data_IF_920578341042
#
_entry.id   IF_920578341042
#
_cell.length_a   1.000
_cell.length_b   1.000
_cell.length_c   1.000
_cell.angle_alpha   90.00
_cell.angle_beta   90.00
_cell.angle_gamma   90.00
#
_symmetry.space_group_name_H-M   'P 1'
#
loop_
_entity.id
_entity.type
_entity.pdbx_description
1 polymer ?
#
# COMPACT_ATOMS: atom_id res chain seq x y z
N UNK A 1 -2.39 -29.54 26.55
CA UNK A 1 -2.88 -30.62 26.05
C UNK A 1 -3.94 -29.76 25.55
N UNK A 2 -5.00 -29.26 26.70
CA UNK A 2 -6.23 -28.80 26.40
C UNK A 2 -6.24 -27.22 25.69
N UNK A 3 -5.18 -26.68 26.64
CA UNK A 3 -5.31 -25.13 26.01
C UNK A 3 -4.18 -24.87 24.98
N UNK A 4 -3.55 -25.60 23.99
CA UNK A 4 -3.09 -25.72 22.51
C UNK A 4 -4.02 -25.82 21.70
N UNK A 5 -5.19 -26.80 22.10
CA UNK A 5 -6.51 -27.15 20.93
C UNK A 5 -6.91 -26.19 20.67
N UNK A 6 -7.63 -25.36 21.91
CA UNK A 6 -8.62 -23.99 21.83
C UNK A 6 -7.85 -23.13 20.91
N UNK A 7 -6.40 -22.58 21.22
CA UNK A 7 -5.40 -21.96 20.70
C UNK A 7 -5.56 -21.87 18.94
N UNK A 8 -5.20 -23.50 18.83
CA UNK A 8 -5.08 -24.12 17.13
C UNK A 8 -6.78 -24.03 16.64
N UNK A 9 -7.92 -23.90 17.19
CA UNK A 9 -8.73 -23.77 16.26
C UNK A 9 -9.39 -22.35 16.87
N UNK A 10 -8.90 -21.43 17.32
CA UNK A 10 -9.10 -20.24 16.88
C UNK A 10 -8.50 -19.18 16.01
N UNK A 11 -6.88 -20.11 15.10
CA UNK A 11 -6.06 -19.37 14.51
C UNK A 11 -6.60 -20.30 13.22
N UNK A 12 -7.46 -21.25 13.12
CA UNK A 12 -7.91 -21.77 11.78
C UNK A 12 -8.78 -20.74 10.93
N UNK A 13 -9.29 -19.57 11.09
CA UNK A 13 -9.88 -18.67 10.56
C UNK A 13 -9.53 -17.43 10.27
N UNK A 14 -7.98 -17.28 10.86
CA UNK A 14 -7.06 -16.08 10.36
C UNK A 14 -6.11 -16.98 9.56
N UNK A 15 -5.77 -18.64 9.88
CA UNK A 15 -5.26 -19.14 9.17
C UNK A 15 -5.68 -19.01 6.92
N UNK A 16 -6.66 -19.46 6.86
CA UNK A 16 -7.49 -19.73 5.60
C UNK A 16 -8.02 -18.14 5.18
N UNK A 17 -7.70 -17.01 5.94
CA UNK A 17 -7.97 -15.54 5.37
C UNK A 17 -6.72 -15.52 4.64
N UNK A 18 -5.67 -15.65 5.29
CA UNK A 18 -4.07 -15.43 5.23
C UNK A 18 -3.72 -16.05 3.74
N UNK A 19 -4.22 -17.48 3.54
CA UNK A 19 -3.80 -18.17 2.12
C UNK A 19 -4.92 -17.56 1.41
N UNK A 20 -5.81 -16.86 1.80
CA UNK A 20 -7.03 -16.58 0.79
C UNK A 20 -6.37 -14.99 0.39
N UNK A 21 -5.35 -14.31 0.92
CA UNK A 21 -4.94 -12.92 0.80
C UNK A 21 -3.82 -12.51 0.13
N UNK A 22 -2.76 -14.37 0.15
CA UNK A 22 -1.77 -14.48 -0.25
C UNK A 22 -1.95 -14.80 -1.60
N UNK A 23 -2.84 -15.73 -1.98
CA UNK A 23 -3.31 -16.30 -3.34
C UNK A 23 -3.94 -15.36 -4.24
N UNK A 24 -4.77 -14.12 -3.82
CA UNK A 24 -4.91 -12.55 -4.68
C UNK A 24 -4.02 -12.00 -4.47
N UNK A 25 -2.86 -11.84 -3.32
CA UNK A 25 -1.72 -11.03 -4.19
C UNK A 25 -0.85 -11.74 -4.93
N UNK A 26 -0.43 -12.89 -5.10
CA UNK A 26 0.32 -13.97 -5.66
C UNK A 26 -0.46 -13.72 -7.71
N UNK A 27 -1.56 -13.79 -7.60
CA UNK A 27 -2.56 -13.82 -9.04
C UNK A 27 -2.37 -11.78 -9.59
N UNK A 28 -2.46 -11.00 -8.52
CA UNK A 28 -2.30 -9.73 -8.71
C UNK A 28 -1.05 -9.40 -9.33
N UNK A 29 -0.35 -9.83 -8.51
CA UNK A 29 1.00 -9.74 -8.78
C UNK A 29 1.58 -10.10 -10.11
N UNK A 30 1.40 -11.58 -10.59
CA UNK A 30 1.57 -12.25 -11.87
C UNK A 30 0.71 -11.79 -12.42
N UNK A 31 -0.18 -11.30 -12.86
CA UNK A 31 -1.18 -9.89 -13.87
C UNK A 31 -0.07 -8.68 -14.05
N UNK A 32 -0.02 -7.78 -13.01
CA UNK A 32 0.87 -7.25 -12.66
C UNK A 32 2.06 -7.01 -13.70
N UNK A 33 2.94 -7.96 -13.25
CA UNK A 33 4.20 -8.34 -14.03
C UNK A 33 4.01 -8.47 -15.11
N UNK A 34 3.21 -9.26 -15.55
CA UNK A 34 2.80 -10.49 -17.16
C UNK A 34 2.18 -9.12 -18.02
N UNK A 35 1.93 -8.14 -17.16
CA UNK A 35 1.00 -6.85 -17.77
C UNK A 35 1.89 -6.50 -19.13
N UNK A 36 2.05 -7.13 -20.40
CA UNK A 36 2.57 -6.31 -22.04
C UNK A 36 1.86 -4.77 -22.12
N UNK A 37 1.39 -4.31 -21.61
CA UNK A 37 0.53 -3.12 -21.72
C UNK A 37 0.91 -2.03 -21.70
N UNK A 38 2.25 -1.90 -21.04
CA UNK A 38 3.49 -0.98 -21.60
C UNK A 38 3.53 -0.20 -22.85
N UNK A 39 2.77 -0.25 -23.33
CA UNK A 39 3.55 0.28 -24.66
C UNK A 39 3.34 1.51 -24.68
N UNK A 40 4.92 2.27 -25.18
CA UNK A 40 5.34 3.07 -24.76
C UNK A 40 5.50 4.00 -26.74
N UNK A 41 4.31 4.92 -26.53
CA UNK A 41 4.99 5.77 -27.47
C UNK A 41 5.58 7.06 -27.30
N UNK A 42 6.95 7.59 -27.44
CA UNK A 42 7.38 8.67 -27.09
C UNK A 42 8.66 8.67 -26.44
N UNK A 43 9.75 8.95 -26.42
CA UNK A 43 10.77 9.71 -25.75
C UNK A 43 11.73 8.53 -25.04
N UNK A 44 12.81 7.78 -24.94
CA UNK A 44 13.71 7.40 -24.30
C UNK A 44 13.37 7.06 -22.56
N UNK A 45 12.65 6.56 -22.38
CA UNK A 45 12.40 6.17 -20.97
C UNK A 45 13.28 5.21 -20.59
N UNK A 46 14.15 5.35 -19.56
CA UNK A 46 14.84 4.03 -19.19
C UNK A 46 12.92 2.83 -18.61
N UNK A 47 13.38 1.81 -19.03
CA UNK A 47 12.08 0.82 -18.98
C UNK A 47 12.66 -0.02 -17.31
N UNK A 48 13.79 0.42 -16.70
CA UNK A 48 13.98 0.17 -15.23
C UNK A 48 13.01 1.21 -14.08
N UNK A 49 12.91 2.22 -14.61
CA UNK A 49 11.80 3.02 -13.68
C UNK A 49 10.45 2.71 -13.96
N UNK A 50 9.87 2.15 -14.42
CA UNK A 50 8.92 1.63 -14.96
C UNK A 50 8.37 0.31 -14.19
N UNK A 51 9.38 -0.28 -14.12
CA UNK A 51 9.40 -1.48 -13.41
C UNK A 51 9.45 -1.23 -12.09
N UNK A 52 9.77 -0.44 -11.68
CA UNK A 52 10.18 0.15 -10.52
C UNK A 52 8.74 0.69 -9.64
N UNK A 53 8.19 1.93 -10.69
CA UNK A 53 6.68 2.22 -10.67
C UNK A 53 5.46 0.61 -9.51
N UNK A 54 5.72 0.21 -10.77
CA UNK A 54 4.89 -1.16 -11.08
C UNK A 54 5.14 -1.99 -9.83
N UNK A 55 6.51 -2.23 -9.09
CA UNK A 55 7.04 -3.48 -8.24
C UNK A 55 6.71 -3.31 -7.19
N UNK A 56 7.20 -1.81 -6.76
CA UNK A 56 7.91 -1.03 -5.24
C UNK A 56 6.39 -1.06 -4.29
N UNK A 57 5.39 -0.27 -4.72
CA UNK A 57 4.03 -0.64 -4.12
C UNK A 57 3.41 -1.82 -3.96
N UNK A 58 3.66 -2.65 -4.62
CA UNK A 58 2.87 -4.23 -4.79
C UNK A 58 3.91 -5.04 -3.42
N UNK A 59 5.12 -4.56 -3.37
CA UNK A 59 6.40 -5.37 -2.93
C UNK A 59 6.02 -4.80 -1.44
N UNK A 60 5.83 -3.98 -0.89
CA UNK A 60 5.12 -2.75 0.40
C UNK A 60 3.98 -3.85 1.21
N UNK A 61 2.82 -4.03 0.28
CA UNK A 61 1.51 -4.92 0.56
C UNK A 61 2.24 -6.65 0.32
N UNK A 62 3.08 -6.87 0.21
CA UNK A 62 3.63 -7.97 0.39
C UNK A 62 4.57 -8.41 1.51
N UNK A 63 5.05 -7.95 1.73
CA UNK A 63 5.71 -7.46 3.25
C UNK A 63 4.76 -7.45 4.16
N UNK A 64 3.34 -6.73 3.95
CA UNK A 64 3.02 -6.11 5.22
C UNK A 64 1.98 -7.90 5.26
N UNK A 65 1.44 -8.25 4.61
CA UNK A 65 0.57 -9.76 4.20
C UNK A 65 1.36 -11.19 4.70
N UNK A 66 2.50 -11.10 3.97
CA UNK A 66 3.90 -12.23 4.61
C UNK A 66 3.82 -12.05 5.92
N UNK A 67 4.46 -10.60 6.41
CA UNK A 67 4.99 -10.92 8.09
C UNK A 67 3.42 -11.28 8.83
N UNK A 68 1.95 -11.18 8.29
CA UNK A 68 0.76 -11.65 9.15
C UNK A 68 0.50 -12.60 8.66
N UNK A 69 0.54 -13.47 8.14
CA UNK A 69 0.67 -15.05 7.41
C UNK A 69 1.85 -15.79 8.87
N UNK A 70 3.15 -15.31 8.62
CA UNK A 70 3.75 -16.15 9.24
C UNK A 70 3.29 -15.54 10.79
N UNK A 71 2.97 -14.47 11.49
CA UNK A 71 2.18 -14.20 12.73
C UNK A 71 1.11 -15.19 13.33
N UNK A 72 0.31 -15.65 11.92
CA UNK A 72 -0.99 -16.40 12.25
C UNK A 72 -0.54 -18.00 12.16
N UNK A 73 0.92 -18.42 11.13
CA UNK A 73 0.87 -19.63 11.12
C UNK A 73 1.90 -20.30 12.04
N UNK A 74 2.40 -19.27 13.23
CA UNK A 74 3.34 -19.16 14.17
C UNK A 74 2.37 -19.84 15.25
N UNK A 75 0.82 -19.59 15.53
CA UNK A 75 0.33 -20.42 16.25
C UNK A 75 -0.36 -21.97 16.35
N UNK A 76 -0.33 -22.31 15.05
CA UNK A 76 -0.64 -23.77 14.66
C UNK A 76 0.67 -24.42 14.58
N UNK A 77 1.25 -24.02 13.59
CA UNK A 77 2.92 -25.23 13.51
C UNK A 77 4.09 -24.80 13.74
N UNK A 78 4.68 -24.59 14.72
CA UNK A 78 5.51 -23.63 15.56
C UNK A 78 7.11 -24.57 14.72
N UNK A 79 6.95 -25.63 14.34
CA UNK A 79 8.20 -26.13 14.22
C UNK A 79 8.24 -26.12 12.35
N UNK A 80 7.32 -26.25 11.67
CA UNK A 80 7.46 -25.56 10.45
C UNK A 80 7.24 -24.08 10.02
N UNK A 81 7.08 -23.38 11.32
CA UNK A 81 7.49 -22.36 10.94
C UNK A 81 8.81 -21.87 10.73
N UNK A 82 9.62 -21.91 12.37
CA UNK A 82 11.09 -21.98 11.91
C UNK A 82 11.33 -21.46 10.47
N UNK A 83 11.44 -23.17 9.90
CA UNK A 83 11.71 -23.26 8.78
C UNK A 83 11.90 -22.18 7.57
N UNK A 84 9.96 -22.19 7.57
CA UNK A 84 9.01 -20.77 6.87
C UNK A 84 10.19 -19.34 7.03
N UNK A 85 10.49 -19.37 8.63
CA UNK A 85 10.96 -17.77 8.72
C UNK A 85 12.36 -17.63 8.33
N UNK A 86 13.06 -18.92 8.00
CA UNK A 86 14.23 -18.84 8.08
C UNK A 86 14.42 -18.67 5.82
N UNK A 87 13.40 -19.47 5.56
CA UNK A 87 13.12 -19.68 4.31
C UNK A 87 13.08 -17.93 3.47
N UNK A 88 12.03 -17.13 4.09
CA UNK A 88 11.46 -16.05 3.57
C UNK A 88 12.54 -14.85 4.66
N UNK A 89 13.43 -14.86 5.46
CA UNK A 89 14.59 -14.05 6.33
C UNK A 89 13.39 -13.35 6.65
N UNK A 90 12.13 -13.93 7.87
CA UNK A 90 11.24 -12.92 8.26
C UNK A 90 11.86 -11.44 9.25
N UNK A 91 13.06 -12.41 9.78
CA UNK A 91 13.30 -10.70 10.76
C UNK A 91 13.89 -9.86 9.87
N UNK A 92 13.90 -9.63 8.83
CA UNK A 92 14.12 -8.99 7.75
C UNK A 92 12.87 -8.00 7.37
N UNK A 93 12.09 -8.86 7.08
CA UNK A 93 10.82 -8.50 6.33
C UNK A 93 9.61 -7.92 7.74
N UNK A 94 9.92 -8.63 8.90
CA UNK A 94 9.64 -7.55 10.04
C UNK A 94 10.13 -6.20 10.29
N UNK A 95 11.51 -6.10 10.11
CA UNK A 95 11.85 -4.62 10.44
C UNK A 95 11.89 -4.24 9.23
N UNK A 96 11.76 -4.38 8.07
CA UNK A 96 11.39 -3.76 6.69
C UNK A 96 10.01 -3.08 6.65
N UNK A 97 8.75 -3.75 7.38
CA UNK A 97 7.39 -4.09 7.60
C UNK A 97 7.26 -2.48 8.29
N UNK A 98 7.70 -2.79 9.17
CA UNK A 98 7.86 -1.74 11.24
C UNK A 98 8.80 -0.43 9.97
N UNK A 99 9.58 -0.38 8.76
CA UNK A 99 10.30 0.89 8.27
C UNK A 99 8.83 1.35 7.22
N UNK A 100 8.38 0.80 6.81
CA UNK A 100 7.84 0.92 5.45
C UNK A 100 6.68 1.65 5.93
N UNK A 101 5.77 1.72 6.86
CA UNK A 101 5.27 2.40 7.92
C UNK A 101 5.22 3.83 7.48
N UNK A 102 4.82 4.13 6.77
CA UNK A 102 4.77 6.32 6.98
C UNK A 102 4.33 7.01 7.85
N UNK A 103 3.74 6.05 9.10
CA UNK A 103 3.63 6.63 10.69
C UNK A 103 3.98 5.01 11.36
N UNK A 104 4.84 5.32 12.69
CA UNK A 104 4.96 4.58 13.62
C UNK A 104 4.34 4.65 14.62
N UNK A 105 3.89 4.27 15.49
CA UNK A 105 3.06 4.17 16.77
C UNK A 105 3.74 5.23 18.04
N UNK A 106 2.66 5.57 18.46
CA UNK A 106 2.98 7.01 19.51
C UNK A 106 4.11 7.26 20.33
N UNK A 107 4.88 6.45 20.49
CA UNK A 107 6.56 6.32 20.86
C UNK A 107 7.91 6.87 19.86
N UNK A 108 7.47 6.54 19.04
CA UNK A 108 8.76 6.21 17.67
C UNK A 108 8.74 7.74 16.93
N UNK A 109 7.82 8.46 17.67
CA UNK A 109 7.23 9.64 16.46
C UNK A 109 8.26 10.59 15.68
N UNK A 110 9.33 11.07 17.61
CA UNK A 110 10.38 11.84 16.93
C UNK A 110 11.22 11.42 16.37
N UNK A 111 11.57 9.61 16.15
CA UNK A 111 12.98 9.41 15.53
C UNK A 111 12.32 9.22 14.12
N UNK A 112 11.15 9.28 13.92
CA UNK A 112 10.72 8.51 12.38
C UNK A 112 10.44 10.10 11.79
N UNK A 113 10.26 11.18 12.47
CA UNK A 113 10.29 12.45 11.28
C UNK A 113 11.33 13.09 11.32
N UNK A 114 11.97 13.12 12.76
CA UNK A 114 14.04 13.56 12.22
C UNK A 114 14.46 12.53 11.76
N UNK A 115 14.02 11.15 11.51
CA UNK A 115 14.72 10.57 10.46
C UNK A 115 15.00 10.83 9.04
N UNK A 116 13.52 10.98 8.75
CA UNK A 116 12.84 11.86 7.17
C UNK A 116 13.37 12.80 6.98
N UNK A 117 13.55 13.96 8.15
CA UNK A 117 14.21 15.49 8.22
C UNK A 117 15.35 14.80 8.07
N UNK A 118 16.35 14.15 8.47
CA UNK A 118 18.03 13.82 8.66
C UNK A 118 18.37 13.32 6.53
N UNK A 119 17.23 12.62 6.33
CA UNK A 119 17.63 11.84 5.00
C UNK A 119 16.90 12.02 4.12
N UNK A 120 16.30 13.76 3.59
CA UNK A 120 15.64 14.67 2.84
C UNK A 120 16.35 14.72 1.69
N UNK A 121 17.63 14.99 2.29
CA UNK A 121 18.86 15.52 1.77
C UNK A 121 19.73 14.87 0.94
N UNK A 122 19.59 13.24 1.46
CA UNK A 122 19.85 12.14 0.65
C UNK A 122 19.31 11.66 -0.62
N UNK A 123 17.89 12.23 -0.19
CA UNK A 123 16.66 11.97 -1.90
C UNK A 123 16.69 13.61 -2.35
N UNK A 124 17.13 14.48 -2.43
CA UNK A 124 17.12 15.20 -2.68
C UNK A 124 18.32 16.05 -3.78
N UNK A 125 19.52 14.94 -4.16
CA UNK A 125 20.56 15.10 -4.55
C UNK A 125 21.38 15.97 -4.08
N UNK A 126 21.76 16.73 -3.15
CA UNK A 126 22.63 17.67 -2.25
C UNK A 126 24.22 18.18 -2.43
N UNK A 127 24.53 17.25 -3.88
CA UNK A 127 25.54 18.11 -4.58
C UNK A 127 25.39 18.69 -5.69
N UNK A 128 25.61 20.47 -4.95
CA UNK A 128 25.37 21.58 -5.84
C UNK A 128 26.66 21.82 -6.20
N UNK A 129 26.47 21.24 -7.63
CA UNK A 129 27.30 21.29 -8.96
C UNK A 129 26.80 22.15 -9.47
N UNK A 130 27.61 22.94 -11.12
CA UNK A 130 27.33 24.03 -11.80
C UNK A 130 26.26 23.23 -12.62
N UNK A 131 25.65 21.91 -12.90
CA UNK A 131 25.03 21.02 -13.24
C UNK A 131 23.29 20.83 -12.42
N UNK A 132 23.38 21.80 -11.15
CA UNK A 132 22.06 21.38 -10.33
C UNK A 132 21.26 21.41 -10.61
N UNK A 133 20.97 22.59 -10.93
CA UNK A 133 19.48 23.34 -11.51
C UNK A 133 19.43 22.20 -13.10
N UNK A 134 19.91 21.61 -13.30
CA UNK A 134 19.76 20.88 -14.70
C UNK A 134 19.21 19.19 -14.67
N UNK A 135 19.20 18.98 -13.42
CA UNK A 135 18.79 17.28 -13.04
C UNK A 135 17.74 17.43 -12.29
N UNK A 136 16.97 16.45 -12.38
CA UNK A 136 15.55 16.00 -12.25
C UNK A 136 16.32 14.33 -10.91
N UNK A 137 15.06 14.58 -9.58
CA UNK A 137 15.56 13.85 -8.63
C UNK A 137 14.29 12.85 -8.68
N UNK A 138 13.29 13.21 -9.26
CA UNK A 138 12.18 12.30 -9.04
C UNK A 138 11.73 12.44 -10.62
N UNK A 139 10.43 10.88 -10.34
CA UNK A 139 9.78 10.87 -11.65
C UNK A 139 8.51 10.71 -11.34
N UNK A 140 7.21 11.82 -11.62
CA UNK A 140 6.03 11.92 -11.58
C UNK A 140 5.35 10.68 -12.70
N UNK A 141 4.86 9.66 -12.01
CA UNK A 141 3.88 9.03 -12.74
C UNK A 141 2.73 9.66 -13.08
N UNK A 142 1.84 9.29 -14.43
CA UNK A 142 0.94 9.51 -15.44
C UNK A 142 0.05 9.13 -16.01
N UNK A 143 -0.78 8.52 -15.85
CA UNK A 143 -1.59 8.04 -16.76
C UNK A 143 -2.41 9.08 -17.75
N UNK A 144 -1.89 8.70 -19.30
CA UNK A 144 -2.27 10.03 -20.16
C UNK A 144 -3.58 9.36 -21.32
N UNK A 145 -4.98 9.94 -19.95
CA UNK A 145 -6.29 9.91 -21.31
C UNK A 145 -6.58 11.16 -21.61
N UNK A 146 -7.65 10.89 -22.96
CA UNK A 146 -8.05 11.94 -23.97
C UNK A 146 -9.22 12.68 -23.12
N UNK A 147 -9.38 12.46 -21.93
CA UNK A 147 -10.60 13.53 -20.90
C UNK A 147 -8.64 14.54 -20.11
N UNK A 148 -8.06 13.77 -19.86
CA UNK A 148 -7.15 14.49 -18.90
C UNK A 148 -5.86 13.56 -18.25
N UNK A 149 -5.30 13.98 -17.73
CA UNK A 149 -3.90 13.63 -16.96
C UNK A 149 -4.19 12.77 -15.67
N UNK A 150 -3.88 11.96 -14.77
CA UNK A 150 -4.10 11.60 -13.66
C UNK A 150 -3.00 11.09 -13.51
N UNK A 151 -2.08 11.88 -12.38
CA UNK A 151 -0.98 11.40 -11.08
C UNK A 151 -1.63 9.78 -10.82
N UNK A 152 -0.17 9.12 -11.04
CA UNK A 152 -0.35 7.93 -10.36
C UNK A 152 0.46 7.20 -9.20
N UNK A 153 1.37 8.49 -9.28
CA UNK A 153 2.31 7.86 -7.94
C UNK A 153 4.08 9.00 -8.45
N UNK A 154 5.00 8.24 -7.26
CA UNK A 154 6.62 8.70 -8.03
C UNK A 154 7.28 7.92 -7.29
N UNK A 155 8.65 7.68 -8.14
CA UNK A 155 9.59 6.76 -7.93
C UNK A 155 9.90 7.35 -5.94
N UNK A 156 9.85 8.43 -5.52
CA UNK A 156 10.00 8.27 -3.85
C UNK A 156 9.82 7.51 -2.98
N UNK A 157 8.46 6.71 -3.28
CA UNK A 157 8.28 5.76 -2.43
C UNK A 157 9.40 4.28 -2.54
N UNK A 158 9.80 4.58 -4.00
CA UNK A 158 10.99 3.60 -3.97
C UNK A 158 12.34 4.08 -3.25
N UNK A 159 13.12 5.06 -3.63
CA UNK A 159 13.79 5.67 -2.79
C UNK A 159 14.01 5.83 -1.31
N UNK A 160 12.70 5.95 -0.32
CA UNK A 160 12.44 5.97 0.94
C UNK A 160 12.58 4.39 1.46
N UNK A 161 11.80 3.32 0.24
CA UNK A 161 12.64 2.00 0.52
C UNK A 161 13.72 1.30 0.51
N UNK A 162 14.20 1.81 -0.30
CA UNK A 162 15.60 1.98 -0.58
C UNK A 162 16.52 1.82 0.56
N UNK A 163 16.79 3.73 1.30
CA UNK A 163 17.32 4.20 2.26
C UNK A 163 17.03 2.89 3.62
N UNK A 164 15.79 2.83 3.84
CA UNK A 164 15.53 2.25 5.28
C UNK A 164 15.75 0.92 4.96
N UNK A 165 16.31 -0.26 4.33
CA UNK A 165 16.90 -1.62 3.54
C UNK A 165 18.48 -1.08 3.67
N UNK A 166 19.16 -0.18 3.22
CA UNK A 166 20.41 0.12 3.32
C UNK A 166 20.80 0.39 5.20
N UNK A 167 20.15 0.75 5.79
CA UNK A 167 19.85 1.05 6.94
C UNK A 167 20.12 -0.59 8.09
N UNK A 168 19.22 -1.24 7.45
CA UNK A 168 18.93 -2.65 7.67
C UNK A 168 20.08 -3.61 7.81
N UNK A 169 21.26 -3.43 6.74
CA UNK A 169 21.78 -4.74 5.97
C UNK A 169 23.87 -3.69 6.15
N UNK A 170 23.91 -2.97 6.74
CA UNK A 170 24.97 -2.35 6.53
C UNK A 170 26.18 -2.46 5.49
N UNK A 171 25.29 -2.85 4.12
CA UNK A 171 25.63 -2.57 2.83
C UNK A 171 24.67 -3.12 2.02
N UNK A 172 24.87 -2.23 0.98
CA UNK A 172 24.33 -2.34 -0.47
C UNK A 172 23.67 -3.69 -1.44
N UNK A 173 22.95 -4.04 -0.16
CA UNK A 173 22.81 -5.90 -0.66
C UNK A 173 21.09 -5.29 -1.54
N UNK A 174 20.86 -4.66 -2.86
CA UNK A 174 20.40 -4.32 -3.35
C UNK A 174 18.64 -4.65 -2.90
N UNK A 175 17.61 -3.47 -3.00
CA UNK A 175 16.28 -3.86 -2.90
C UNK A 175 15.16 -4.96 -3.91
N UNK A 176 16.47 -4.95 -5.14
CA UNK A 176 16.25 -6.39 -5.96
C UNK A 176 16.62 -7.67 -5.48
N UNK A 177 17.01 -7.34 -4.50
CA UNK A 177 17.44 -9.06 -3.96
C UNK A 177 15.88 -9.28 -2.36
N UNK A 178 15.51 -7.75 -1.42
CA UNK A 178 14.39 -8.31 -0.86
C UNK A 178 13.06 -8.41 -1.92
N UNK A 179 12.64 -7.60 -2.85
CA UNK A 179 11.91 -7.81 -4.02
C UNK A 179 11.82 -9.41 -4.35
N UNK A 180 12.84 -9.91 -4.42
CA UNK A 180 12.98 -11.42 -5.28
C UNK A 180 12.63 -12.71 -3.85
N UNK A 181 13.61 -11.83 -2.61
CA UNK A 181 13.57 -12.80 -1.90
C UNK A 181 11.54 -13.12 -1.51
N UNK A 182 10.91 -11.56 -1.51
CA UNK A 182 9.24 -11.54 -1.25
C UNK A 182 8.33 -11.96 -2.41
N UNK A 183 8.90 -11.79 -3.62
CA UNK A 183 8.24 -12.88 -4.72
C UNK A 183 8.60 -13.95 -4.69
N UNK A 184 9.38 -14.63 -4.29
CA UNK A 184 10.16 -16.17 -4.12
C UNK A 184 9.59 -16.82 -2.31
N UNK A 185 9.21 -15.63 -1.38
CA UNK A 185 8.69 -16.22 -0.17
C UNK A 185 7.22 -16.16 -0.56
N UNK A 186 6.84 -15.48 -1.84
CA UNK A 186 5.00 -16.16 -2.01
C UNK A 186 4.99 -16.70 -2.96
N UNK A 187 6.33 -17.24 -4.09
CA UNK A 187 5.82 -18.57 -4.56
C UNK A 187 6.39 -19.84 -4.13
N UNK A 188 7.39 -19.83 -2.74
CA UNK A 188 7.00 -20.87 -1.76
C UNK A 188 5.91 -20.65 -1.43
N UNK A 189 5.27 -20.11 -0.40
CA UNK A 189 3.96 -20.20 -0.74
C UNK A 189 2.78 -20.31 -1.36
N UNK A 190 3.54 -20.13 -2.66
CA UNK A 190 1.91 -21.15 -3.24
C UNK A 190 2.20 -22.68 -3.76
N UNK A 191 3.32 -23.49 -3.47
CA UNK A 191 3.46 -24.59 -3.20
C UNK A 191 2.65 -24.93 -1.64
N UNK A 192 2.38 -24.46 -0.93
CA UNK A 192 1.43 -24.77 0.52
C UNK A 192 0.46 -24.40 0.41
N UNK A 193 -0.13 -23.46 -0.35
CA UNK A 193 -1.73 -22.53 -0.61
C UNK A 193 -2.04 -23.59 -1.63
N UNK A 194 -3.26 -23.92 -1.24
CA UNK A 194 -3.96 -24.97 -2.22
C UNK A 194 -4.78 -24.01 -3.20
N UNK A 195 -4.47 -23.26 -4.97
CA UNK A 195 -4.91 -22.15 -4.97
C UNK A 195 -6.24 -22.28 -5.72
N UNK A 196 -6.31 -23.83 -6.07
CA UNK A 196 -8.15 -24.19 -6.23
C UNK A 196 -8.86 -23.69 -5.24
N UNK A 197 -8.73 -24.20 -4.31
CA UNK A 197 -9.52 -23.72 -3.21
C UNK A 197 -10.74 -22.66 -2.71
N UNK A 198 -10.26 -21.34 -3.30
CA UNK A 198 -11.00 -20.33 -3.63
C UNK A 198 -11.63 -20.11 -5.05
N UNK A 199 -11.04 -20.34 -5.92
CA UNK A 199 -11.57 -20.45 -7.10
C UNK A 199 -11.55 -18.68 -7.72
N UNK A 200 -10.44 -18.09 -7.79
CA UNK A 200 -10.84 -17.09 -8.20
C UNK A 200 -10.83 -16.32 -9.93
N UNK A 201 -11.31 -15.55 -9.77
CA UNK A 201 -11.74 -15.52 -11.41
C UNK A 201 -10.81 -14.52 -11.99
N UNK A 202 -10.07 -14.82 -12.70
CA UNK A 202 -8.68 -14.20 -13.50
C UNK A 202 -8.52 -12.71 -13.62
N UNK A 203 -7.87 -12.32 -13.46
CA UNK A 203 -7.19 -10.52 -13.16
C UNK A 203 -6.90 -10.37 -14.59
N UNK A 204 -7.77 -9.55 -15.52
CA UNK A 204 -7.13 -8.32 -16.68
C UNK A 204 -7.03 -7.17 -15.88
N UNK A 205 -6.06 -6.63 -17.08
CA UNK A 205 -6.37 -5.01 -17.11
C UNK A 205 -7.51 -4.71 -18.03
N UNK A 206 -8.46 -3.82 -17.67
CA UNK A 206 -8.73 -2.95 -18.42
C UNK A 206 -8.96 -2.21 -19.91
N UNK A 207 -9.38 -3.18 -20.82
CA UNK A 207 -8.92 -2.77 -22.58
C UNK A 207 -9.32 -1.58 -22.75
N UNK A 208 -9.58 -0.69 -21.70
CA UNK A 208 -9.13 0.82 -21.51
C UNK A 208 -8.07 1.49 -20.99
N UNK A 209 -7.14 0.77 -20.31
CA UNK A 209 -5.78 1.10 -19.82
C UNK A 209 -4.99 1.31 -20.75
N UNK A 210 -5.00 3.13 -20.00
CA UNK A 210 -4.24 4.30 -21.00
C UNK A 210 -2.72 4.30 -20.25
N UNK A 211 -1.85 4.35 -21.35
CA UNK A 211 -0.39 4.67 -21.08
C UNK A 211 -0.29 5.31 -20.21
N UNK A 212 0.74 5.35 -19.19
CA UNK A 212 1.58 6.31 -17.98
C UNK A 212 3.09 6.44 -18.32
N UNK A 213 3.07 7.86 -18.76
CA UNK A 213 4.13 8.52 -19.12
C UNK A 213 5.00 8.48 -17.62
N UNK A 214 6.14 8.35 -17.26
CA UNK A 214 7.14 9.06 -16.36
C UNK A 214 7.46 10.78 -17.24
N UNK A 215 7.31 11.23 -15.85
CA UNK A 215 8.14 12.69 -16.03
C UNK A 215 9.12 12.70 -15.28
N UNK A 216 10.20 13.68 -15.74
CA UNK A 216 11.10 13.52 -14.69
C UNK A 216 11.16 14.86 -14.39
N UNK A 217 11.59 15.33 -13.08
CA UNK A 217 10.64 16.27 -12.77
C UNK A 217 12.35 16.94 -11.07
N UNK A 218 11.74 17.87 -10.85
CA UNK A 218 12.57 18.24 -9.30
C UNK A 218 12.03 18.91 -8.43
N UNK A 219 12.08 17.59 -7.34
CA UNK A 219 11.58 17.81 -6.50
C UNK A 219 11.21 18.71 -5.48
N UNK A 220 12.85 19.84 -5.60
CA UNK A 220 12.48 21.18 -4.72
C UNK A 220 11.44 22.26 -5.76
N UNK A 221 11.32 21.91 -7.05
CA UNK A 221 10.37 22.66 -7.48
C UNK A 221 8.58 22.52 -6.93
N UNK A 222 8.39 21.16 -7.10
CA UNK A 222 7.25 20.80 -6.52
C UNK A 222 7.27 21.23 -4.80
N UNK A 223 8.15 20.92 -4.67
CA UNK A 223 8.64 21.31 -2.33
C UNK A 223 8.16 22.94 -2.14
N UNK A 224 9.15 23.70 -2.68
CA UNK A 224 9.25 24.92 -3.15
C UNK A 224 7.82 26.03 -3.20
N UNK A 225 6.70 25.66 -3.77
CA UNK A 225 5.23 25.54 -3.48
C UNK A 225 4.75 25.40 -2.56
N UNK A 226 4.53 25.19 -1.85
CA UNK A 226 4.50 25.03 -0.63
C UNK A 226 5.43 25.59 0.77
N UNK A 227 4.71 26.60 1.52
CA UNK A 227 5.36 27.75 2.32
C UNK A 227 5.81 26.45 3.56
N UNK A 228 5.58 24.76 3.76
CA UNK A 228 6.14 23.89 4.43
C UNK A 228 6.99 23.24 4.57
N UNK A 229 7.62 22.77 5.37
CA UNK A 229 8.95 22.25 5.98
C UNK A 229 8.63 21.09 5.24
N UNK A 230 10.16 21.07 4.40
CA UNK A 230 10.51 19.71 3.02
C UNK A 230 10.02 18.23 3.67
N UNK A 231 9.95 18.09 4.77
CA UNK A 231 9.87 16.95 5.75
C UNK A 231 8.14 16.90 5.77
N UNK A 232 7.47 17.98 5.80
CA UNK A 232 6.02 17.80 5.74
C UNK A 232 5.09 17.37 4.42
N UNK A 233 6.45 18.06 3.52
CA UNK A 233 5.86 18.02 2.03
C UNK A 233 6.37 16.75 1.54
N UNK A 234 7.58 16.15 1.77
CA UNK A 234 7.69 14.64 1.41
C UNK A 234 6.94 13.73 1.94
N UNK A 235 6.58 13.51 2.93
CA UNK A 235 5.62 13.10 3.78
C UNK A 235 4.20 13.14 2.85
N UNK A 236 3.48 14.36 2.73
CA UNK A 236 2.36 14.11 2.09
C UNK A 236 2.56 13.94 -0.11
N UNK A 237 3.63 14.03 -0.18
CA UNK A 237 3.66 13.26 -1.76
C UNK A 237 4.24 11.63 -1.62
N UNK A 238 4.65 10.98 -0.26
CA UNK A 238 4.82 9.48 0.24
C UNK A 238 3.05 8.85 0.14
N UNK A 239 2.34 9.81 0.94
CA UNK A 239 1.01 9.80 1.11
C UNK A 239 -0.23 9.48 -0.29
N UNK A 240 0.52 10.78 -1.35
CA UNK A 240 -0.05 10.61 -2.26
C UNK A 240 0.26 9.55 -3.33
N UNK A 241 1.55 9.10 -3.12
CA UNK A 241 1.78 8.00 -4.04
C UNK A 241 1.03 6.64 -4.00
N UNK A 242 0.97 6.44 -2.71
CA UNK A 242 0.45 5.59 -2.14
C UNK A 242 -1.30 4.92 -2.19
N UNK A 243 -1.57 6.20 -1.87
CA UNK A 243 -3.31 6.50 -2.63
C UNK A 243 -3.35 6.40 -3.79
N UNK A 244 -2.71 7.52 -4.68
CA UNK A 244 -2.76 7.09 -6.56
C UNK A 244 -2.84 6.16 -7.28
N UNK A 245 -1.65 4.77 -6.30
CA UNK A 245 -1.47 3.58 -7.08
C UNK A 245 -2.59 2.93 -6.56
N UNK A 246 -3.00 2.83 -5.25
CA UNK A 246 -4.04 2.15 -4.99
C UNK A 246 -5.21 2.22 -5.82
N UNK A 247 -5.59 3.16 -5.96
CA UNK A 247 -6.92 3.65 -6.99
C UNK A 247 -6.70 3.56 -8.84
N UNK A 248 -5.46 3.64 -8.82
CA UNK A 248 -4.83 3.36 -10.33
C UNK A 248 -5.13 1.87 -10.19
N UNK A 249 -4.75 0.79 -9.27
CA UNK A 249 -5.00 -0.49 -9.21
C UNK A 249 -7.07 -0.98 -9.27
N UNK A 250 -7.48 -0.39 -8.58
CA UNK A 250 -8.97 0.24 -8.49
C UNK A 250 -9.56 0.08 -10.47
N UNK A 251 -9.03 1.36 -10.46
CA UNK A 251 -10.17 1.39 -11.85
C UNK A 251 -9.02 0.51 -12.87
N UNK A 252 -7.86 0.19 -12.96
CA UNK A 252 -7.50 -1.02 -14.45
C UNK A 252 -7.07 -1.70 -13.76
N UNK A 253 -7.69 -2.27 -12.91
CA UNK A 253 -7.13 -3.99 -12.65
C UNK A 253 -8.67 -4.76 -12.12
N UNK A 254 -8.76 -3.86 -10.37
CA UNK A 254 -9.92 -4.54 -10.32
C UNK A 254 -11.36 -4.31 -10.41
N UNK A 255 -11.39 -3.40 -11.57
CA UNK A 255 -12.99 -2.53 -11.88
C UNK A 255 -13.27 -4.50 -12.72
N UNK A 256 -12.53 -4.71 -13.57
CA UNK A 256 -12.79 -5.81 -14.35
C UNK A 256 -13.71 -7.09 -13.31
N UNK A 257 -13.18 -7.52 -12.21
CA UNK A 257 -13.57 -8.38 -11.30
C UNK A 257 -14.84 -7.88 -10.04
N UNK A 258 -15.17 -6.68 -10.56
CA UNK A 258 -15.78 -6.21 -9.39
C UNK A 258 -17.17 -6.53 -8.20
N UNK A 259 -17.68 -7.14 -9.61
CA UNK A 259 -18.57 -8.15 -9.59
C UNK A 259 -18.66 -9.39 -7.99
N UNK A 260 -17.40 -9.92 -8.45
CA UNK A 260 -17.19 -10.86 -7.45
C UNK A 260 -16.70 -10.57 -6.10
N UNK A 261 -17.17 -11.09 -5.35
CA UNK A 261 -17.13 -10.77 -4.20
C UNK A 261 -16.04 -10.71 -3.36
N UNK A 262 -15.36 -11.90 -3.98
CA UNK A 262 -13.55 -12.50 -3.01
C UNK A 262 -13.06 -10.89 -3.12
N UNK A 263 -12.69 -11.01 -4.62
CA UNK A 263 -12.20 -10.13 -5.54
C UNK A 263 -12.16 -8.60 -4.64
N UNK A 264 -13.77 -8.10 -4.62
CA UNK A 264 -14.13 -7.06 -3.84
C UNK A 264 -13.71 -6.94 -3.07
N UNK A 265 -13.91 -8.10 -1.38
CA UNK A 265 -13.11 -8.15 -0.42
C UNK A 265 -11.60 -8.01 -0.09
N UNK A 266 -10.84 -8.52 -1.39
CA UNK A 266 -9.20 -8.58 -1.41
C UNK A 266 -8.89 -7.35 -1.61
N UNK A 267 -9.65 -6.44 -2.60
CA UNK A 267 -9.39 -4.90 -3.30
C UNK A 267 -9.75 -3.82 -2.34
N UNK A 268 -11.06 -4.08 -1.89
CA UNK A 268 -10.96 -3.28 -0.55
C UNK A 268 -9.86 -3.20 0.74
N UNK A 269 -9.88 -4.25 0.79
CA UNK A 269 -8.59 -4.54 2.33
C UNK A 269 -7.36 -3.47 1.64
N UNK A 270 -6.91 -3.83 0.29
CA UNK A 270 -6.12 -3.17 -0.67
C UNK A 270 -5.85 -1.80 -0.14
N UNK A 271 -7.14 -1.37 -0.54
CA UNK A 271 -7.47 0.07 -0.55
C UNK A 271 -7.26 0.60 0.86
N UNK A 272 -7.75 0.11 1.74
CA UNK A 272 -8.05 -0.12 3.22
C UNK A 272 -7.01 0.09 4.21
N UNK A 273 -5.45 -0.38 3.56
CA UNK A 273 -4.04 -0.45 3.88
C UNK A 273 -3.70 1.01 3.60
N UNK A 274 -4.11 1.40 2.40
CA UNK A 274 -2.94 2.72 2.04
C UNK A 274 -3.93 4.02 1.97
N UNK A 275 -5.44 3.94 2.51
CA UNK A 275 -5.99 4.86 2.64
C UNK A 275 -6.17 5.42 4.34
N UNK A 276 -5.71 4.02 5.18
CA UNK A 276 -5.62 4.51 6.85
C UNK A 276 -3.85 4.94 6.85
N UNK A 277 -3.68 4.35 6.23
CA UNK A 277 -1.84 4.65 6.39
C UNK A 277 -1.51 6.45 5.57
N UNK A 278 -2.01 6.79 5.12
CA UNK A 278 -2.03 8.13 4.31
C UNK A 278 -3.13 9.17 5.64
N UNK A 279 -4.18 8.60 6.20
CA UNK A 279 -5.15 9.64 6.77
C UNK A 279 -3.83 9.62 8.20
N UNK A 280 -3.79 8.10 9.22
CA UNK A 280 -2.99 8.37 9.94
C UNK A 280 -1.55 9.23 10.13
N UNK A 281 -0.83 9.20 8.42
CA UNK A 281 0.33 10.01 8.41
C UNK A 281 -0.18 11.59 8.78
N UNK A 282 -1.35 12.30 7.72
CA UNK A 282 -1.51 13.57 7.51
C UNK A 282 -2.34 13.88 9.24
N UNK A 283 -2.47 12.99 10.03
CA UNK A 283 -3.26 13.50 11.78
C UNK A 283 -1.99 13.44 12.61
N UNK A 284 -0.87 12.98 12.18
CA UNK A 284 0.26 12.62 12.96
C UNK A 284 1.04 14.34 12.53
N UNK A 285 0.99 14.87 11.10
CA UNK A 285 1.26 16.02 10.41
C UNK A 285 0.94 17.46 11.35
N UNK A 286 -0.66 16.99 11.58
CA UNK A 286 -1.49 17.65 12.44
C UNK A 286 -1.60 17.92 13.53
N UNK A 287 -0.61 16.88 14.70
CA UNK A 287 -0.15 16.75 15.73
C UNK A 287 0.79 17.10 16.43
N UNK A 288 1.99 17.23 15.46
CA UNK A 288 3.46 16.77 16.06
C UNK A 288 3.94 18.33 15.41
N UNK A 289 4.18 18.88 14.72
CA UNK A 289 4.85 20.13 14.12
C UNK A 289 4.72 21.26 15.10
N UNK A 290 5.84 21.99 14.78
CA UNK A 290 5.75 23.38 15.43
C UNK A 290 4.50 24.02 14.68
N UNK A 291 3.50 24.86 15.70
CA UNK A 291 2.09 25.05 15.51
C UNK A 291 2.44 26.23 14.56
N UNK A 292 2.91 26.37 13.77
CA UNK A 292 3.29 28.02 12.62
C UNK A 292 2.97 27.03 11.51
N UNK A 293 3.86 25.77 11.45
CA UNK A 293 3.12 24.95 10.46
C UNK A 293 2.04 23.93 10.45
N UNK A 294 1.71 23.55 11.57
CA UNK A 294 0.27 22.92 11.96
C UNK A 294 -0.79 24.01 10.93
N UNK A 295 -0.76 25.48 11.85
CA UNK A 295 -1.84 26.13 10.90
C UNK A 295 -1.58 26.22 9.11
N UNK A 296 -0.38 26.49 8.96
CA UNK A 296 -0.53 26.45 7.49
C UNK A 296 -1.10 25.04 6.81
N UNK A 297 -0.40 24.20 7.23
CA UNK A 297 -1.43 22.67 6.85
C UNK A 297 -2.78 22.74 6.86
N UNK A 298 -2.97 23.05 8.11
CA UNK A 298 -4.79 23.75 8.49
C UNK A 298 -5.63 24.42 7.28
N UNK A 299 -5.00 25.22 7.00
CA UNK A 299 -5.27 26.63 5.90
C UNK A 299 -4.79 25.74 4.84
N UNK A 300 -3.98 25.20 4.63
CA UNK A 300 -3.74 24.46 3.23
C UNK A 300 -5.42 23.36 2.51
N UNK A 301 -5.30 22.30 4.28
CA UNK A 301 -6.16 21.78 3.63
C UNK A 301 -8.10 22.16 3.53
N UNK A 302 -7.74 23.02 4.87
CA UNK A 302 -9.25 24.13 4.30
C UNK A 302 -9.82 23.97 3.23
N UNK A 303 -8.36 25.12 2.36
CA UNK A 303 -8.65 25.60 0.61
C UNK A 303 -8.90 24.57 -0.07
N UNK A 304 -7.93 23.13 0.12
CA UNK A 304 -8.80 22.37 -0.86
C UNK A 304 -10.00 21.55 -0.30
N UNK A 305 -10.82 21.90 0.63
CA UNK A 305 -12.07 20.91 1.52
C UNK A 305 -11.70 20.23 1.79
N UNK A 306 -10.84 19.88 2.28
CA UNK A 306 -10.45 18.78 3.23
C UNK A 306 -10.42 18.89 4.56
N UNK A 307 -11.78 17.70 4.98
CA UNK A 307 -11.48 17.04 6.66
C UNK A 307 -11.63 16.00 6.97
N UNK A 308 -10.55 15.21 7.20
CA UNK A 308 -9.96 14.71 8.04
C UNK A 308 -10.96 13.48 8.69
N UNK A 309 -12.13 14.62 9.64
CA UNK A 309 -12.53 14.37 10.56
C UNK A 309 -14.30 14.20 10.29
N UNK A 310 -14.40 14.47 8.86
CA UNK A 310 -15.36 14.00 8.12
C UNK A 310 -15.53 13.20 7.14
N UNK A 311 -14.11 12.44 7.00
CA UNK A 311 -14.06 10.69 6.45
C UNK A 311 -14.86 9.57 6.94
N UNK A 312 -15.75 9.26 6.65
CA UNK A 312 -16.18 8.04 7.61
C UNK A 312 -16.04 6.90 7.39
N UNK A 313 -15.55 6.34 6.24
CA UNK A 313 -14.70 4.99 6.12
C UNK A 313 -13.20 4.90 6.59
N UNK A 314 -12.98 5.94 7.87
CA UNK A 314 -12.05 5.44 8.35
C UNK A 314 -11.90 4.42 9.64
N UNK A 315 -13.08 3.74 10.19
CA UNK A 315 -13.31 3.33 10.98
C UNK A 315 -13.39 1.42 10.33
N UNK A 316 -14.35 1.59 9.03
CA UNK A 316 -14.47 0.83 7.99
C UNK A 316 -12.77 0.21 7.35
N UNK A 317 -12.00 0.83 7.34
CA UNK A 317 -10.32 1.37 7.08
C UNK A 317 -9.81 0.34 8.24
N UNK A 318 -9.87 1.01 9.28
CA UNK A 318 -9.00 0.31 10.25
C UNK A 318 -8.98 -1.21 10.67
N UNK A 319 -10.72 -1.39 10.87
CA UNK A 319 -11.27 -2.96 10.81
C UNK A 319 -10.67 -3.34 9.91
N UNK A 320 -10.67 -3.40 8.54
CA UNK A 320 -10.44 -3.90 7.68
C UNK A 320 -8.95 -4.65 7.06
N UNK A 321 -8.29 -3.18 7.60
CA UNK A 321 -6.80 -3.53 7.37
C UNK A 321 -6.29 -4.28 8.65
N UNK A 322 -6.79 -4.50 9.88
CA UNK A 322 -6.65 -5.41 10.67
C UNK A 322 -7.48 -6.39 10.78
N UNK A 323 -7.82 -7.06 9.82
CA UNK A 323 -8.64 -8.60 10.18
C UNK A 323 -7.66 -9.59 10.48
N UNK A 324 -6.37 -9.70 9.81
CA UNK A 324 -5.48 -10.43 10.22
C UNK A 324 -4.25 -10.49 11.24
N UNK A 325 -4.67 -9.13 11.83
CA UNK A 325 -3.82 -8.04 12.89
C UNK A 325 -3.89 -9.10 14.21
N UNK A 326 -5.19 -9.10 14.48
CA UNK A 326 -5.61 -9.71 15.84
C UNK A 326 -5.82 -11.23 16.30
N UNK A 327 -5.42 -11.73 17.05
CA UNK A 327 -5.21 -12.68 17.95
C UNK A 327 -6.69 -13.87 18.20
N UNK A 328 -7.56 -13.01 17.67
CA UNK A 328 -9.12 -13.20 17.38
C UNK A 328 -9.78 -12.68 15.87
N UNK A 329 -9.45 -12.92 15.10
CA UNK A 329 -10.00 -13.22 13.49
C UNK A 329 -11.68 -13.62 13.79
N UNK A 330 -12.53 -12.49 13.76
CA UNK A 330 -13.71 -12.69 14.08
C UNK A 330 -14.34 -13.84 13.16
N UNK A 331 -15.20 -14.60 13.73
CA UNK A 331 -15.99 -15.36 12.34
C UNK A 331 -17.63 -15.56 13.29
N UNK A 332 -18.41 -15.18 12.18
CA UNK A 332 -19.61 -15.42 12.83
C UNK A 332 -20.41 -16.80 11.57
N UNK A 333 -20.11 -17.96 12.18
CA UNK A 333 -20.80 -19.01 11.62
C UNK A 333 -21.58 -19.13 10.82
N UNK A 334 -22.80 -18.23 11.23
CA UNK A 334 -24.25 -17.46 10.77
C UNK A 334 -24.15 -17.61 9.15
N UNK A 335 -23.15 -16.65 8.80
CA UNK A 335 -23.16 -16.32 7.58
C UNK A 335 -22.16 -17.10 6.56
N UNK A 336 -21.94 -18.43 7.03
CA UNK A 336 -21.48 -19.43 5.80
C UNK A 336 -22.61 -20.43 5.22
N UNK A 337 -22.33 -20.40 3.87
CA UNK A 337 -23.83 -21.38 3.06
C UNK A 337 -22.12 -22.27 2.61
N UNK A 338 -21.58 -23.31 3.11
CA UNK A 338 -21.13 -24.36 2.82
C UNK A 338 -20.02 -24.60 1.93
N UNK A 339 -19.36 -23.20 1.53
CA UNK A 339 -18.60 -23.52 0.71
C UNK A 339 -17.60 -21.91 0.89
N UNK A 340 -16.16 -22.38 0.44
CA UNK A 340 -15.29 -21.93 1.02
C UNK A 340 -14.88 -20.32 0.90
N UNK A 341 -15.85 -20.03 -0.36
CA UNK A 341 -16.22 -18.57 -0.95
C UNK A 341 -17.12 -18.07 0.98
N UNK A 342 -18.09 -18.62 0.63
CA UNK A 342 -18.98 -18.02 1.65
C UNK A 342 -18.33 -17.76 3.01
N UNK A 343 -17.46 -18.78 3.24
CA UNK A 343 -16.14 -18.72 4.64
C UNK A 343 -15.54 -17.59 4.50
N UNK A 344 -14.45 -17.16 3.36
CA UNK A 344 -13.92 -15.98 3.65
C UNK A 344 -14.45 -14.44 3.33
N UNK A 345 -15.56 -14.81 2.93
CA UNK A 345 -16.74 -13.26 2.53
C UNK A 345 -17.27 -13.26 4.47
N UNK A 346 -17.81 -14.59 5.16
CA UNK A 346 -17.91 -14.43 6.37
C UNK A 346 -16.88 -13.81 7.52
N UNK A 347 -15.45 -13.81 7.03
CA UNK A 347 -14.13 -13.65 7.92
C UNK A 347 -14.39 -12.21 7.79
N UNK A 348 -14.41 -11.61 6.15
CA UNK A 348 -14.82 -10.10 5.88
C UNK A 348 -15.37 -9.33 6.66
N UNK A 349 -16.66 -9.75 6.53
CA UNK A 349 -17.99 -9.20 7.26
C UNK A 349 -18.25 -9.21 8.91
N UNK A 350 -17.44 -10.41 9.13
CA UNK A 350 -17.74 -10.59 10.78
C UNK A 350 -16.07 -9.21 11.33
N UNK A 351 -15.03 -9.27 10.51
CA UNK A 351 -14.35 -8.57 11.38
C UNK A 351 -14.70 -7.25 11.02
N UNK A 352 -15.43 -6.65 10.15
CA UNK A 352 -15.73 -5.28 9.85
C UNK A 352 -16.91 -4.82 10.45
N UNK A 353 -17.72 -5.60 11.07
CA UNK A 353 -19.03 -5.21 12.31
C UNK A 353 -20.21 -5.39 11.51
N UNK A 354 -20.37 -5.70 10.17
CA UNK A 354 -21.10 -5.70 8.59
C UNK A 354 -21.87 -6.89 9.17
N UNK A 355 -23.91 -6.25 8.87
CA UNK A 355 -24.50 -7.57 8.67
C UNK A 355 -24.10 -8.57 7.25
N UNK A 356 -24.19 -7.83 6.17
CA UNK A 356 -24.02 -8.59 5.02
C UNK A 356 -23.16 -7.98 3.83
N UNK A 357 -23.23 -8.74 2.37
CA UNK A 357 -22.29 -8.60 1.91
C UNK A 357 -22.60 -6.97 0.64
N UNK A 358 -23.61 -6.61 0.80
CA UNK A 358 -24.20 -5.28 0.23
C UNK A 358 -23.77 -4.31 0.96
N UNK A 359 -24.24 -4.08 2.67
CA UNK A 359 -23.13 -3.49 3.14
C UNK A 359 -21.95 -3.29 3.25
N UNK A 360 -21.60 -4.16 3.14
CA UNK A 360 -19.94 -4.39 3.51
C UNK A 360 -18.93 -3.52 1.58
N UNK A 361 -20.28 -4.08 0.59
CA UNK A 361 -19.64 -2.99 -0.61
C UNK A 361 -20.07 -1.86 -0.99
N UNK A 362 -21.35 -1.26 0.07
CA UNK A 362 -21.93 0.42 0.17
C UNK A 362 -20.23 0.99 1.27
N UNK A 363 -20.19 0.16 2.11
CA UNK A 363 -19.17 0.79 2.89
C UNK A 363 -17.29 0.91 1.94
N UNK A 364 -17.11 -0.40 1.23
CA UNK A 364 -16.04 -0.72 0.27
C UNK A 364 -16.32 0.81 -0.79
N UNK A 365 -17.48 1.36 -1.16
CA UNK A 365 -17.73 2.02 -2.34
C UNK A 365 -17.82 4.08 -1.84
N UNK A 366 -17.90 3.89 -0.31
CA UNK A 366 -17.26 5.11 0.24
C UNK A 366 -16.27 5.25 0.44
N UNK A 367 -15.32 4.01 1.28
CA UNK A 367 -13.94 4.36 0.91
C UNK A 367 -12.90 4.78 -0.27
N UNK A 368 -13.63 3.70 -1.10
CA UNK A 368 -13.30 4.60 -2.64
C UNK A 368 -13.10 5.95 -2.95
N UNK A 369 -14.90 6.81 -2.77
CA UNK A 369 -15.16 7.91 -2.52
C UNK A 369 -13.77 8.72 -2.00
N UNK A 370 -13.92 8.21 -0.18
CA UNK A 370 -13.27 8.94 0.36
C UNK A 370 -11.68 9.31 -0.08
N UNK A 371 -11.27 7.82 -0.62
CA UNK A 371 -9.71 7.85 -0.67
C UNK A 371 -9.87 8.65 -2.29
N UNK A 372 -10.55 8.90 -3.17
CA UNK A 372 -10.43 9.77 -4.27
C UNK A 372 -10.67 11.37 -3.65
N UNK A 373 -11.34 11.86 -2.75
CA UNK A 373 -11.41 13.06 -2.20
C UNK A 373 -9.97 13.48 -1.73
N UNK A 374 -9.77 12.40 -1.01
CA UNK A 374 -8.17 12.61 -0.01
C UNK A 374 -6.71 12.96 -1.26
N UNK A 375 -7.00 11.59 -2.18
CA UNK A 375 -5.81 11.45 -3.31
C UNK A 375 -6.08 13.35 -4.00
N UNK A 376 -7.51 14.06 -4.15
CA UNK A 376 -7.87 14.80 -4.95
C UNK A 376 -7.16 15.68 -4.34
N UNK A 377 -7.43 16.28 -3.27
CA UNK A 377 -7.14 17.31 -1.87
C UNK A 377 -5.62 16.96 -2.20
N UNK A 378 -4.71 16.28 -1.99
CA UNK A 378 -3.29 16.49 -1.48
C UNK A 378 -2.30 16.62 -3.23
N UNK A 379 -3.63 16.38 -4.24
CA UNK A 379 -2.79 16.65 -5.79
C UNK A 379 -3.14 18.10 -5.95
N UNK A 380 -4.14 19.05 -5.33
CA UNK A 380 -3.87 20.42 -5.35
C UNK A 380 -3.11 20.94 -4.62
N UNK A 381 -2.77 20.54 -3.30
CA UNK A 381 -1.70 21.47 -2.92
C UNK A 381 -0.31 20.99 -3.46
N UNK A 382 -0.30 19.93 -4.59
CA UNK A 382 1.25 20.14 -5.46
C UNK A 382 0.74 20.89 -6.50
N UNK A 383 -0.27 21.39 -6.94
CA UNK A 383 -1.04 21.56 -8.26
C UNK A 383 -0.83 20.61 -9.23
N UNK A 384 -1.21 19.25 -9.44
CA UNK A 384 -1.16 17.90 -9.79
C UNK A 384 -2.02 17.79 -10.88
N UNK A 385 -3.05 18.73 -10.58
CA UNK A 385 -4.56 18.82 -11.71
C UNK A 385 -4.33 19.58 -13.00
N UNK A 386 -2.90 20.22 -13.49
CA UNK A 386 -2.94 20.57 -13.95
C UNK A 386 -2.28 20.12 -15.74
N UNK A 387 -2.86 21.02 -17.10
CA UNK A 387 -2.27 20.24 -18.03
C UNK A 387 -0.08 20.41 -17.85
N UNK A 388 0.43 18.70 -17.73
CA UNK A 388 1.41 19.21 -17.48
C UNK A 388 2.25 19.01 -19.44
#
# INVERSE_FOLDING_TARGET
MIADKEKIRNALPGIALAEFEVSCLIKMAQTVLHSNSYTYPLVDFDANLTQIFVKHPITQYAVIILCEYVEVLAVVEADTVEEFKELINYSLLRKLRNKLHLFQTRQNWKVSADIISSQISNFSMDVIDEFFYLRNDISLFIEIAEEGKLFCGTNYLYLYMLRRIDELQNKQKSIQNIITNVFQALRGLTDHVRREKFNLADLEFSTNNKPIAGIDYKSADLFARLELEESTTFRLLLSLTLISYSLYLQKNLFDSVRSDDLWYCFSCKFLAIAFDEAVDNINNMLKHPAETEKSKLRTIFSECNFDAKRLKSIEFARQLRNTLHYEKTRLDTSLIENTTASYVKALYISNTSIATMDEFRESGDQLLNDSLNLQRAIRQIFKLDGKF
#
